data_IF_935268359404
#
_entry.id   IF_935268359404
#
_cell.length_a   1.000
_cell.length_b   1.000
_cell.length_c   1.000
_cell.angle_alpha   90.00
_cell.angle_beta   90.00
_cell.angle_gamma   90.00
#
_symmetry.space_group_name_H-M   'P 1'
#
loop_
_entity.id
_entity.type
_entity.pdbx_description
1 polymer ?
#
# COMPACT_ATOMS: atom_id res chain seq x y z
N UNK A 1 19.71 57.84 -37.10
CA UNK A 1 20.18 56.15 -36.29
C UNK A 1 19.85 56.09 -35.02
N UNK A 2 19.07 56.87 -34.20
CA UNK A 2 18.26 56.43 -33.34
C UNK A 2 17.07 55.84 -33.12
N UNK A 3 16.56 55.77 -34.10
CA UNK A 3 15.62 55.03 -34.50
C UNK A 3 15.12 53.24 -34.69
N UNK A 4 16.81 52.89 -34.76
CA UNK A 4 16.88 51.31 -34.81
C UNK A 4 17.26 50.57 -33.69
N UNK A 5 17.48 51.35 -32.86
CA UNK A 5 17.95 50.60 -31.86
C UNK A 5 16.72 50.89 -30.44
N UNK A 6 15.91 51.45 -30.44
CA UNK A 6 14.50 51.28 -29.66
C UNK A 6 13.87 50.36 -30.49
N UNK A 7 13.51 50.27 -31.89
CA UNK A 7 12.84 48.97 -32.13
C UNK A 7 14.03 47.39 -31.74
N UNK A 8 14.61 47.57 -31.75
CA UNK A 8 15.44 45.87 -31.21
C UNK A 8 14.95 45.84 -30.04
N UNK A 9 14.88 46.99 -28.48
CA UNK A 9 14.83 46.73 -27.58
C UNK A 9 13.11 46.22 -27.39
N UNK A 10 12.25 46.42 -28.06
CA UNK A 10 10.84 46.69 -28.06
C UNK A 10 11.12 45.45 -28.86
N UNK A 11 11.88 44.77 -29.86
CA UNK A 11 11.31 43.20 -30.03
C UNK A 11 11.78 42.27 -29.29
N UNK A 12 13.12 42.65 -28.64
CA UNK A 12 13.54 41.36 -27.79
C UNK A 12 12.66 41.77 -25.99
N UNK A 13 12.13 42.06 -25.99
CA UNK A 13 10.99 42.44 -24.62
C UNK A 13 9.57 41.34 -25.64
N UNK A 14 9.48 41.71 -26.34
CA UNK A 14 8.07 40.76 -26.80
C UNK A 14 8.35 39.29 -27.43
N UNK A 15 10.01 38.90 -27.63
CA UNK A 15 9.91 37.93 -27.28
C UNK A 15 10.34 36.93 -26.56
N UNK A 16 11.12 37.57 -25.18
CA UNK A 16 11.24 37.29 -24.09
C UNK A 16 9.72 37.15 -23.68
N UNK A 17 8.76 37.53 -23.48
CA UNK A 17 7.14 37.51 -22.93
C UNK A 17 6.34 36.22 -23.96
N UNK A 18 7.11 35.99 -24.76
CA UNK A 18 6.40 34.99 -25.67
C UNK A 18 7.02 33.72 -25.34
N UNK A 19 8.06 33.75 -25.00
CA UNK A 19 9.22 32.22 -24.71
C UNK A 19 8.19 31.86 -23.23
N UNK A 20 7.78 32.96 -22.41
CA UNK A 20 7.35 32.71 -20.50
C UNK A 20 6.12 32.44 -21.15
N UNK A 21 5.53 32.88 -22.11
CA UNK A 21 4.38 32.46 -22.21
C UNK A 21 3.91 30.91 -22.51
N UNK A 22 4.95 30.61 -23.66
CA UNK A 22 5.23 29.10 -24.33
C UNK A 22 5.03 28.15 -23.17
N UNK A 23 6.57 28.63 -22.17
CA UNK A 23 6.71 27.90 -20.85
C UNK A 23 5.65 27.52 -20.18
N UNK A 24 4.68 28.85 -19.90
CA UNK A 24 3.78 28.71 -18.90
C UNK A 24 2.38 27.93 -19.39
N UNK A 25 2.77 27.79 -20.81
CA UNK A 25 1.67 26.72 -21.75
C UNK A 25 1.83 25.50 -21.53
N UNK A 26 3.23 25.51 -21.70
CA UNK A 26 3.57 24.12 -21.88
C UNK A 26 3.29 23.31 -20.68
N UNK A 27 4.16 24.13 -19.19
CA UNK A 27 3.30 23.78 -17.99
C UNK A 27 2.42 23.37 -17.78
N UNK A 28 0.82 24.10 -18.09
CA UNK A 28 -0.31 24.17 -18.07
C UNK A 28 -0.83 22.95 -18.79
N UNK A 29 -0.46 22.60 -19.79
CA UNK A 29 -0.55 21.45 -20.54
C UNK A 29 -0.27 19.93 -20.04
N UNK A 30 1.16 20.18 -19.74
CA UNK A 30 1.41 18.82 -18.80
C UNK A 30 0.48 18.70 -18.19
N UNK A 31 0.34 19.94 -16.87
CA UNK A 31 -0.44 19.45 -15.95
C UNK A 31 -1.64 18.78 -16.19
N UNK A 32 -2.42 19.50 -16.93
CA UNK A 32 -3.39 19.16 -17.92
C UNK A 32 -3.70 17.61 -18.08
N UNK A 33 -2.61 17.27 -18.98
CA UNK A 33 -2.36 16.22 -19.41
C UNK A 33 -2.11 14.80 -18.88
N UNK A 34 -1.50 15.55 -17.79
CA UNK A 34 -1.40 14.55 -16.37
C UNK A 34 -2.98 14.19 -15.15
N UNK A 35 -3.66 15.28 -15.24
CA UNK A 35 -4.96 15.30 -14.95
C UNK A 35 -5.83 14.17 -15.39
N UNK A 36 -5.42 14.25 -17.19
CA UNK A 36 -6.16 13.17 -17.78
C UNK A 36 -6.13 11.73 -17.87
N UNK A 37 -4.65 11.12 -17.30
CA UNK A 37 -4.51 10.16 -17.12
C UNK A 37 -5.88 9.52 -16.51
N UNK A 38 -6.68 8.51 -17.07
CA UNK A 38 -7.78 8.13 -16.80
C UNK A 38 -7.79 7.08 -15.50
N UNK A 39 -9.01 7.18 -14.71
CA UNK A 39 -8.91 6.51 -13.81
C UNK A 39 -8.77 4.79 -13.80
N UNK A 40 -7.75 4.46 -13.37
CA UNK A 40 -7.10 3.17 -13.87
C UNK A 40 -8.22 2.23 -13.19
N UNK A 41 -8.62 2.33 -12.17
CA UNK A 41 -9.36 1.59 -11.08
C UNK A 41 -11.21 2.29 -10.85
N UNK A 42 -11.82 1.76 -11.42
CA UNK A 42 -12.96 1.85 -10.56
C UNK A 42 -13.65 1.71 -9.52
N UNK A 43 -14.56 2.38 -8.80
CA UNK A 43 -15.05 1.97 -7.36
C UNK A 43 -14.98 0.85 -7.17
N UNK A 44 -15.54 -0.39 -7.52
CA UNK A 44 -15.33 -1.77 -7.72
C UNK A 44 -14.19 -2.25 -7.74
N UNK A 45 -13.32 -2.12 -8.53
CA UNK A 45 -12.11 -2.39 -8.14
C UNK A 45 -10.63 -2.54 -7.51
N UNK A 46 -10.93 -0.79 -6.80
CA UNK A 46 -10.88 -0.94 -5.75
C UNK A 46 -11.46 -1.15 -4.59
N UNK A 47 -12.60 -1.37 -4.16
CA UNK A 47 -12.93 -1.98 -3.27
C UNK A 47 -12.63 -3.12 -3.06
N UNK A 48 -12.99 -3.88 -3.59
CA UNK A 48 -12.37 -5.05 -4.03
C UNK A 48 -10.82 -5.57 -3.66
N UNK A 49 -10.43 -4.46 -4.51
CA UNK A 49 -8.86 -4.63 -3.81
C UNK A 49 -8.35 -4.77 -2.58
N UNK A 50 -8.88 -3.62 -2.01
CA UNK A 50 -9.08 -3.18 -0.65
C UNK A 50 -9.33 -4.34 0.36
N UNK A 51 -10.82 -4.68 0.14
CA UNK A 51 -11.12 -5.65 0.55
C UNK A 51 -9.90 -7.13 0.53
N UNK A 52 -9.66 -7.71 -0.32
CA UNK A 52 -8.37 -8.92 -0.25
C UNK A 52 -7.23 -8.23 0.21
N UNK A 53 -6.76 -7.04 0.10
CA UNK A 53 -5.49 -6.28 0.91
C UNK A 53 -5.84 -6.85 2.39
N UNK A 54 -6.85 -6.52 3.30
CA UNK A 54 -6.60 -6.51 4.18
C UNK A 54 -7.38 -7.87 4.78
N UNK A 55 -8.80 -8.39 4.13
CA UNK A 55 -8.79 -9.87 4.59
C UNK A 55 -8.11 -10.75 4.94
N UNK A 56 -7.23 -11.00 5.73
CA UNK A 56 -6.56 -11.94 5.55
C UNK A 56 -7.06 -14.32 6.19
N UNK A 57 -8.31 -13.52 6.90
CA UNK A 57 -9.45 -14.54 7.85
C UNK A 57 -8.69 -14.31 8.87
N UNK A 58 -9.25 -14.97 10.06
CA UNK A 58 -9.11 -15.26 11.01
C UNK A 58 -8.35 -16.02 11.92
N UNK A 59 -7.28 -15.67 11.10
CA UNK A 59 -6.18 -16.74 11.54
C UNK A 59 -6.00 -16.55 12.77
N UNK A 60 -5.46 -17.73 14.02
CA UNK A 60 -5.14 -17.31 15.06
C UNK A 60 -6.35 -17.12 16.46
N UNK A 61 -7.58 -16.63 16.03
CA UNK A 61 -8.58 -16.76 16.74
C UNK A 61 -9.00 -17.95 17.32
N UNK A 62 -8.25 -19.02 16.94
CA UNK A 62 -9.11 -20.33 17.81
C UNK A 62 -8.62 -20.19 19.23
N UNK A 63 -7.68 -19.68 19.45
CA UNK A 63 -6.65 -19.57 20.82
C UNK A 63 -7.34 -19.27 21.51
N UNK A 64 -7.95 -17.33 21.29
CA UNK A 64 -8.99 -16.72 21.47
C UNK A 64 -10.00 -17.37 21.92
N UNK A 65 -10.76 -17.94 21.10
CA UNK A 65 -11.95 -18.22 21.28
C UNK A 65 -11.96 -19.88 22.14
N UNK A 66 -10.97 -20.32 22.39
CA UNK A 66 -10.87 -21.27 23.39
C UNK A 66 -10.73 -21.01 24.65
N UNK A 67 -9.96 -19.82 24.79
CA UNK A 67 -9.70 -19.28 26.28
C UNK A 67 -10.99 -18.25 26.80
N UNK A 68 -11.08 -17.59 25.84
CA UNK A 68 -12.48 -16.49 26.51
C UNK A 68 -13.98 -16.59 26.35
N UNK A 69 -13.90 -17.77 25.10
CA UNK A 69 -15.35 -17.64 24.64
C UNK A 69 -15.65 -16.73 23.47
N UNK A 70 -16.64 -17.57 22.91
CA UNK A 70 -16.86 -16.67 21.64
C UNK A 70 -17.53 -15.19 21.30
N UNK A 71 -18.45 -15.33 22.72
CA UNK A 71 -18.83 -14.15 22.81
C UNK A 71 -17.98 -12.94 23.08
N UNK A 72 -17.04 -12.83 23.70
CA UNK A 72 -15.68 -12.20 24.44
C UNK A 72 -15.14 -11.33 23.54
N UNK A 73 -14.66 -12.40 22.59
CA UNK A 73 -13.67 -12.60 20.94
C UNK A 73 -14.71 -11.57 20.19
N UNK A 74 -15.73 -12.17 19.88
CA UNK A 74 -16.30 -10.74 18.69
C UNK A 74 -16.61 -9.62 19.17
N UNK A 75 -17.00 -9.31 20.40
CA UNK A 75 -17.26 -8.05 21.16
C UNK A 75 -16.35 -7.34 21.21
N UNK A 76 -15.14 -7.82 21.45
CA UNK A 76 -13.61 -7.21 21.42
C UNK A 76 -13.30 -6.82 19.65
N UNK A 77 -13.59 -7.80 18.68
CA UNK A 77 -13.14 -7.68 17.56
C UNK A 77 -13.94 -6.57 16.71
N UNK A 78 -15.36 -6.64 17.58
CA UNK A 78 -16.66 -5.03 17.07
C UNK A 78 -15.90 -4.24 17.75
N UNK A 79 -15.55 -3.25 18.91
CA UNK A 79 -14.94 -2.39 19.90
C UNK A 79 -13.84 -1.93 18.98
N UNK A 80 -12.94 -2.81 18.84
CA UNK A 80 -11.76 -2.89 18.29
C UNK A 80 -11.83 -2.09 16.79
N UNK A 81 -12.92 -2.33 15.71
CA UNK A 81 -13.08 -2.22 14.37
C UNK A 81 -13.70 -0.95 14.37
N UNK A 82 -14.73 -0.80 15.64
CA UNK A 82 -15.13 0.81 15.86
C UNK A 82 -14.35 1.74 16.53
N UNK A 83 -13.43 1.52 18.06
CA UNK A 83 -12.33 2.45 17.97
C UNK A 83 -11.43 2.52 17.14
N UNK A 84 -10.68 1.98 16.37
CA UNK A 84 -9.39 1.84 15.49
C UNK A 84 -9.82 2.27 14.08
N UNK A 85 -10.40 1.27 13.71
CA UNK A 85 -10.75 0.32 11.91
C UNK A 85 -11.40 1.84 11.35
N UNK A 86 -12.69 2.04 11.96
CA UNK A 86 -13.74 2.99 11.35
C UNK A 86 -12.82 4.57 11.50
N UNK A 87 -12.81 5.24 12.60
CA UNK A 87 -11.61 6.39 12.37
C UNK A 87 -10.52 6.23 11.38
N UNK A 88 -9.78 5.37 11.93
CA UNK A 88 -8.51 4.99 10.90
C UNK A 88 -8.90 5.20 9.32
N UNK A 89 -10.23 4.15 8.53
CA UNK A 89 -11.07 4.30 7.33
C UNK A 89 -11.13 5.52 7.08
N UNK A 90 -12.13 6.23 7.95
CA UNK A 90 -12.44 7.67 7.78
C UNK A 90 -11.52 8.81 7.52
N UNK A 91 -10.65 8.49 8.05
CA UNK A 91 -9.13 10.07 8.10
C UNK A 91 -8.79 9.56 6.97
N UNK A 92 -8.38 8.07 6.60
CA UNK A 92 -7.76 7.69 5.28
C UNK A 92 -8.55 8.27 3.60
N UNK A 93 -9.53 7.94 4.05
CA UNK A 93 -11.22 8.43 3.27
C UNK A 93 -10.80 9.57 3.11
N UNK A 94 -10.66 10.81 3.93
CA UNK A 94 -10.57 12.34 4.11
C UNK A 94 -8.92 12.52 3.45
N UNK A 95 -8.27 11.92 4.03
CA UNK A 95 -7.11 12.30 3.10
C UNK A 95 -6.53 11.84 2.06
N UNK A 96 -7.43 10.71 1.48
CA UNK A 96 -7.25 10.28 -0.36
C UNK A 96 -7.78 11.09 -1.21
N UNK A 97 -8.57 11.74 -0.45
CA UNK A 97 -9.60 12.94 -1.49
C UNK A 97 -9.30 13.74 -1.27
N UNK A 98 -8.38 14.53 -0.31
CA UNK A 98 -7.99 16.30 -0.29
C UNK A 98 -6.73 16.33 -0.65
N UNK A 99 -5.88 14.72 -0.83
CA UNK A 99 -4.65 14.47 -1.50
C UNK A 99 -4.42 13.32 -2.00
N UNK A 100 -4.53 13.71 -3.21
CA UNK A 100 -4.28 12.28 -3.98
C UNK A 100 -2.72 12.31 -5.21
N UNK A 101 -1.48 11.87 -3.88
CA UNK A 101 -0.80 11.66 -4.63
C UNK A 101 -0.13 10.13 -4.55
N UNK A 102 0.54 9.74 -5.24
CA UNK A 102 0.91 8.50 -6.07
C UNK A 102 1.73 7.77 -5.02
N UNK A 103 2.14 8.15 -3.60
CA UNK A 103 3.04 7.95 -2.34
C UNK A 103 2.05 7.44 -1.30
N UNK A 104 0.36 7.32 -1.40
CA UNK A 104 -0.24 6.94 -0.24
C UNK A 104 -0.31 7.56 1.41
N UNK A 105 0.38 6.88 2.64
CA UNK A 105 0.19 7.31 3.95
C UNK A 105 1.51 7.95 3.77
N UNK A 106 2.67 7.68 3.31
CA UNK A 106 4.06 8.04 3.38
C UNK A 106 4.39 9.56 3.04
N UNK A 107 3.58 9.78 1.70
CA UNK A 107 3.34 11.44 1.50
C UNK A 107 2.41 12.04 2.13
N UNK A 108 1.60 11.98 2.86
CA UNK A 108 0.73 11.88 3.88
C UNK A 108 1.45 12.83 5.27
N UNK A 109 1.82 11.92 5.37
CA UNK A 109 2.97 12.14 6.97
C UNK A 109 4.29 13.16 6.27
N UNK A 110 4.87 12.66 5.25
CA UNK A 110 5.87 13.70 4.66
C UNK A 110 5.17 15.29 4.70
N UNK A 111 4.16 15.42 4.24
CA UNK A 111 3.43 16.88 3.82
C UNK A 111 2.90 17.04 5.69
N UNK A 112 2.71 16.52 6.61
CA UNK A 112 2.22 16.98 7.68
C UNK A 112 3.65 17.05 8.91
N UNK A 113 4.18 16.51 8.51
CA UNK A 113 5.52 16.17 9.97
C UNK A 113 6.56 16.22 9.32
N UNK A 114 6.92 16.80 7.95
CA UNK A 114 7.48 17.08 6.92
C UNK A 114 8.80 15.62 6.38
N UNK A 115 9.70 15.84 6.03
CA UNK A 115 10.48 14.89 4.89
C UNK A 115 11.18 13.51 5.78
N UNK A 116 11.54 13.45 6.96
CA UNK A 116 12.34 12.80 7.08
C UNK A 116 11.14 11.84 8.07
N UNK A 117 10.24 12.41 8.57
CA UNK A 117 8.66 11.87 8.92
C UNK A 117 8.23 10.72 8.35
N UNK A 118 7.84 11.20 6.56
CA UNK A 118 7.41 10.37 5.71
C UNK A 118 8.13 9.33 5.59
N UNK A 119 9.53 9.66 5.20
CA UNK A 119 10.56 8.35 5.35
C UNK A 119 10.47 7.50 6.53
N UNK A 120 10.74 7.65 7.29
CA UNK A 120 10.59 6.92 8.63
C UNK A 120 9.07 6.45 8.87
N UNK A 121 8.20 6.56 8.54
CA UNK A 121 6.68 5.97 7.72
C UNK A 121 6.90 5.22 6.59
N UNK A 122 7.27 5.14 5.59
CA UNK A 122 7.70 4.30 4.83
C UNK A 122 8.82 2.68 4.91
N UNK A 123 9.55 3.32 5.88
CA UNK A 123 10.70 2.74 6.72
C UNK A 123 9.86 1.53 7.86
N UNK A 124 9.20 2.13 8.77
CA UNK A 124 8.34 1.16 9.49
C UNK A 124 7.06 0.66 8.92
N UNK A 125 6.76 0.80 7.58
CA UNK A 125 5.97 -0.13 6.94
C UNK A 125 6.77 -1.15 6.09
N UNK A 126 8.07 -1.18 5.81
CA UNK A 126 9.02 -2.13 5.38
C UNK A 126 9.42 -3.49 6.17
N UNK A 127 9.25 -2.47 7.78
CA UNK A 127 9.36 -3.79 9.05
C UNK A 127 8.70 -4.35 9.06
N UNK A 128 6.90 -3.66 9.10
CA UNK A 128 5.76 -4.53 9.13
C UNK A 128 5.68 -5.44 7.75
N UNK A 129 5.79 -5.18 6.44
CA UNK A 129 5.83 -6.23 6.00
C UNK A 129 6.85 -7.05 6.20
N UNK A 130 8.26 -7.11 6.78
CA UNK A 130 9.00 -8.19 7.39
C UNK A 130 8.25 -9.34 8.33
N UNK A 131 7.68 -8.55 9.11
CA UNK A 131 6.78 -9.37 10.52
C UNK A 131 5.77 -9.81 9.75
N UNK A 132 4.99 -9.22 8.51
CA UNK A 132 3.72 -9.91 7.95
C UNK A 132 4.30 -11.25 7.05
N UNK A 133 5.21 -11.24 6.24
CA UNK A 133 5.44 -11.85 5.31
C UNK A 133 6.22 -12.92 6.02
N UNK A 134 6.83 -13.04 7.62
CA UNK A 134 7.46 -14.41 8.39
C UNK A 134 6.20 -14.93 9.32
N UNK A 135 4.38 -14.22 9.61
CA UNK A 135 3.66 -14.70 10.04
C UNK A 135 2.95 -16.34 9.35
N UNK A 136 3.08 -15.67 8.11
CA UNK A 136 2.16 -16.76 7.18
C UNK A 136 3.00 -17.95 7.16
N UNK A 137 4.08 -18.18 6.66
CA UNK A 137 4.62 -19.71 6.92
C UNK A 137 4.41 -19.96 7.70
N UNK A 138 4.68 -19.67 9.17
CA UNK A 138 4.30 -20.54 10.55
C UNK A 138 2.69 -20.76 10.73
N UNK A 139 2.14 -20.14 10.49
CA UNK A 139 0.76 -20.59 10.61
C UNK A 139 0.46 -21.23 9.43
N UNK A 140 0.89 -21.61 8.39
CA UNK A 140 0.59 -22.35 7.49
C UNK A 140 1.26 -23.81 7.94
N UNK A 141 2.38 -23.67 8.54
CA UNK A 141 2.86 -25.21 9.15
C UNK A 141 1.98 -25.56 9.96
N UNK A 142 1.13 -24.93 10.98
CA UNK A 142 0.53 -25.24 12.02
C UNK A 142 -0.93 -25.72 12.04
N UNK A 143 -1.26 -24.69 10.78
CA UNK A 143 -2.85 -25.42 10.41
C UNK A 143 -2.30 -26.69 8.92
N UNK A 144 -0.81 -27.36 8.63
CA UNK A 144 -0.56 -28.33 8.00
C UNK A 144 -0.44 -29.45 8.91
N UNK A 145 -0.19 -29.07 9.74
CA UNK A 145 0.31 -29.96 11.07
C UNK A 145 -1.42 -30.41 11.47
N UNK A 146 -2.02 -29.39 12.37
CA UNK A 146 -3.02 -30.17 12.47
C UNK A 146 -3.98 -30.51 11.63
N UNK A 147 -3.80 -30.25 10.29
CA UNK A 147 -5.32 -30.99 9.39
C UNK A 147 -4.43 -32.39 9.05
N UNK A 148 -3.16 -32.29 8.55
CA UNK A 148 -2.18 -33.96 8.69
C UNK A 148 -2.75 -34.76 10.10
N UNK A 149 -2.65 -34.51 11.20
CA UNK A 149 -3.85 -34.91 12.33
C UNK A 149 -4.60 -35.07 12.67
N UNK A 150 -5.17 -34.77 11.89
CA UNK A 150 -7.15 -34.75 11.88
C UNK A 150 -7.47 -35.89 10.66
N UNK A 151 -6.55 -36.00 9.66
CA UNK A 151 -7.03 -36.33 8.49
C UNK A 151 -6.09 -37.40 8.47
N UNK A 152 -5.10 -37.88 8.53
CA UNK A 152 -4.78 -38.84 8.14
C UNK A 152 -3.98 -39.56 9.86
N UNK A 153 -4.29 -39.07 10.86
CA UNK A 153 -3.67 -40.01 12.09
C UNK A 153 -2.39 -39.25 12.53
N UNK A 154 -1.18 -38.97 11.84
CA UNK A 154 -0.37 -38.70 11.41
C UNK A 154 0.40 -38.23 12.88
N UNK A 155 1.44 -38.29 13.00
CA UNK A 155 2.38 -37.52 14.27
C UNK A 155 2.15 -36.21 13.90
N UNK A 156 2.64 -35.20 14.95
CA UNK A 156 3.25 -33.87 14.50
C UNK A 156 4.01 -33.79 13.62
N UNK A 157 4.10 -32.57 12.78
CA UNK A 157 5.33 -32.22 12.38
C UNK A 157 6.55 -31.63 12.57
N UNK A 158 7.47 -32.84 12.84
CA UNK A 158 8.97 -32.93 12.73
C UNK A 158 9.54 -30.87 12.78
N UNK A 159 10.23 -30.60 13.77
CA UNK A 159 11.08 -29.54 13.54
C UNK A 159 11.35 -29.32 11.84
N UNK A 160 12.47 -29.96 11.72
CA UNK A 160 13.01 -30.08 10.44
C UNK A 160 12.21 -29.94 9.04
N UNK A 161 11.14 -31.07 9.03
CA UNK A 161 10.09 -30.83 8.37
C UNK A 161 9.44 -29.70 8.32
N UNK A 162 8.85 -28.93 9.32
CA UNK A 162 8.31 -27.19 9.62
C UNK A 162 9.29 -26.54 8.70
N UNK A 163 10.83 -26.25 9.41
CA UNK A 163 11.46 -25.07 8.60
C UNK A 163 11.72 -26.09 7.05
N UNK A 164 11.57 -27.28 6.98
CA UNK A 164 11.41 -27.42 5.08
C UNK A 164 10.15 -26.74 4.63
N UNK A 165 8.70 -27.12 4.80
CA UNK A 165 7.96 -26.87 4.11
C UNK A 165 7.61 -24.79 4.19
N UNK A 166 8.20 -24.13 5.49
CA UNK A 166 7.63 -22.85 5.86
C UNK A 166 8.84 -22.52 4.44
N UNK A 167 9.94 -23.13 4.69
CA UNK A 167 11.03 -22.40 3.56
C UNK A 167 10.91 -22.88 1.90
N UNK A 168 10.01 -23.77 1.71
CA UNK A 168 9.48 -24.31 0.39
C UNK A 168 8.21 -23.07 -0.09
N UNK A 169 7.34 -22.75 0.71
CA UNK A 169 7.03 -21.99 0.58
C UNK A 169 6.85 -20.47 0.26
N UNK A 170 7.96 -20.46 1.27
CA UNK A 170 8.43 -18.79 1.20
C UNK A 170 8.99 -18.31 -0.45
N UNK A 171 10.18 -19.64 -0.38
CA UNK A 171 10.91 -19.67 -2.23
C UNK A 171 9.50 -19.44 -3.11
N UNK A 172 8.62 -20.17 -3.02
CA UNK A 172 7.55 -20.38 -4.28
C UNK A 172 6.68 -19.24 -4.02
N UNK A 173 6.70 -18.67 -3.23
CA UNK A 173 5.90 -17.00 -3.27
C UNK A 173 7.09 -15.99 -3.85
N UNK A 174 8.15 -16.20 -3.19
CA UNK A 174 9.42 -15.25 -3.63
C UNK A 174 9.21 -15.67 -5.58
N UNK A 175 8.99 -16.86 -5.69
CA UNK A 175 9.56 -16.87 -7.00
C UNK A 175 7.93 -16.59 -8.18
N UNK A 176 7.25 -16.92 -7.51
CA UNK A 176 5.94 -16.20 -8.33
C UNK A 176 5.65 -14.51 -8.15
N UNK A 177 6.20 -14.13 -7.11
CA UNK A 177 6.48 -12.47 -7.29
C UNK A 177 7.20 -11.96 -8.36
N UNK A 178 8.67 -12.71 -8.39
CA UNK A 178 9.89 -12.47 -9.34
C UNK A 178 9.10 -12.68 -10.44
N UNK A 179 8.38 -13.80 -11.02
CA UNK A 179 7.44 -13.52 -11.93
C UNK A 179 6.71 -13.03 -12.74
N UNK A 180 6.12 -12.76 -11.56
CA UNK A 180 4.81 -11.59 -11.44
C UNK A 180 5.85 -10.04 -12.49
N UNK A 181 6.93 -9.88 -11.42
CA UNK A 181 7.35 -8.51 -11.93
C UNK A 181 8.13 -8.97 -13.35
N UNK A 182 8.38 -10.13 -13.95
CA UNK A 182 9.19 -10.48 -15.41
C UNK A 182 8.10 -9.92 -16.09
N UNK A 183 6.79 -9.85 -15.90
CA UNK A 183 5.78 -9.73 -17.15
C UNK A 183 4.78 -8.95 -16.74
N UNK A 184 5.28 -7.67 -15.99
CA UNK A 184 4.52 -6.10 -15.63
C UNK A 184 5.44 -4.98 -16.42
#
# INVERSE_FOLDING_TARGET
MSSQADDSCSDSSADETRSLLRAVSSERRSFRARRGKRRALGLWATSTLTYFSVCGGPFGLEVALASWGAVWVVGVIVLLTLVWALPAALMTAELSAALPAEGGYMHWVGRAFGPRCGALSGWLSVLNGFVDASTYPVMFCDYLSFSLQRWQGAPSLGPLTRWGVGALLTVLVCALNARGLATA
#
